data_IF_989687737417
#
_entry.id   IF_989687737417
#
_cell.length_a   1.000
_cell.length_b   1.000
_cell.length_c   1.000
_cell.angle_alpha   90.00
_cell.angle_beta   90.00
_cell.angle_gamma   90.00
#
_symmetry.space_group_name_H-M   'P 1'
#
loop_
_entity.id
_entity.type
_entity.pdbx_description
1 polymer ?
#
# COMPACT_ATOMS: atom_id res chain seq x y z
N UNK A 1 1.08 -15.25 15.60
CA UNK A 1 1.56 -15.11 14.63
C UNK A 1 3.15 -15.33 14.41
N UNK A 2 3.72 -15.97 14.25
CA UNK A 2 5.28 -16.34 14.28
C UNK A 2 5.84 -14.78 13.47
N UNK A 3 6.47 -14.51 14.29
CA UNK A 3 6.97 -12.89 14.47
C UNK A 3 8.33 -12.24 13.51
N UNK A 4 8.18 -13.10 12.47
CA UNK A 4 8.98 -12.76 11.48
C UNK A 4 8.92 -13.69 10.25
N UNK A 5 8.49 -13.23 9.28
CA UNK A 5 8.13 -13.62 7.94
C UNK A 5 9.07 -14.05 7.60
N UNK A 6 9.83 -15.22 6.70
CA UNK A 6 10.94 -15.57 6.40
C UNK A 6 11.08 -14.20 5.21
N UNK A 7 12.62 -14.43 4.89
CA UNK A 7 12.94 -13.90 3.66
C UNK A 7 12.21 -14.58 2.65
N UNK A 8 11.49 -13.76 1.54
CA UNK A 8 10.84 -14.37 0.08
C UNK A 8 11.89 -15.24 -0.20
N UNK A 9 13.22 -15.42 -0.38
CA UNK A 9 13.86 -16.51 -0.67
C UNK A 9 14.14 -17.50 -0.08
N UNK A 10 13.50 -17.77 1.07
CA UNK A 10 13.34 -19.08 1.64
C UNK A 10 12.14 -20.17 1.54
N UNK A 11 11.23 -18.78 1.39
CA UNK A 11 9.82 -20.40 0.58
C UNK A 11 10.34 -20.68 -0.43
N UNK A 12 9.72 -22.39 0.26
CA UNK A 12 9.70 -23.30 -0.80
C UNK A 12 9.18 -22.59 -1.94
N UNK A 13 9.14 -23.82 -3.48
CA UNK A 13 7.99 -23.49 -4.35
C UNK A 13 6.65 -23.78 -4.53
N UNK A 14 6.54 -24.29 -3.40
CA UNK A 14 5.22 -24.63 -3.10
C UNK A 14 4.35 -23.85 -2.48
N UNK A 15 5.17 -23.12 -1.23
CA UNK A 15 4.69 -22.14 -0.42
C UNK A 15 4.62 -20.73 -1.52
N UNK A 16 5.11 -20.45 -2.72
CA UNK A 16 4.69 -19.37 -3.41
C UNK A 16 3.53 -19.43 -4.33
N UNK A 17 2.56 -19.15 -3.38
CA UNK A 17 1.49 -18.68 -3.56
C UNK A 17 0.82 -17.55 -3.59
N UNK A 18 -0.23 -17.52 -4.34
CA UNK A 18 -1.39 -15.61 -4.44
C UNK A 18 -1.37 -15.25 -2.73
N UNK A 19 -2.21 -16.10 -1.52
CA UNK A 19 -2.23 -16.26 -0.84
C UNK A 19 -0.85 -15.73 0.42
N UNK A 20 0.08 -16.30 0.26
CA UNK A 20 1.79 -16.18 0.54
C UNK A 20 1.88 -14.81 0.03
N UNK A 21 1.71 -14.31 -1.03
CA UNK A 21 2.26 -12.74 -1.17
C UNK A 21 1.50 -11.59 -0.74
N UNK A 22 -0.18 -11.98 -0.80
CA UNK A 22 -0.90 -11.51 0.34
C UNK A 22 -0.58 -11.36 2.09
N UNK A 23 -0.61 -12.12 2.68
CA UNK A 23 0.35 -11.98 3.83
C UNK A 23 1.21 -11.15 3.79
N UNK A 24 2.62 -11.05 3.24
CA UNK A 24 3.49 -10.83 3.22
C UNK A 24 3.48 -8.94 3.09
N UNK A 25 2.47 -8.63 1.89
CA UNK A 25 2.10 -7.45 1.37
C UNK A 25 1.19 -6.81 2.43
N UNK A 26 -0.06 -7.51 3.51
CA UNK A 26 -0.27 -7.32 4.69
C UNK A 26 0.43 -7.07 5.97
N UNK A 27 1.52 -7.56 5.88
CA UNK A 27 2.57 -7.31 6.51
C UNK A 27 3.29 -6.10 6.80
N UNK A 28 3.63 -5.52 5.47
CA UNK A 28 4.39 -4.72 4.69
C UNK A 28 3.48 -3.26 5.27
N UNK A 29 2.13 -3.39 4.71
CA UNK A 29 1.55 -2.55 5.48
C UNK A 29 1.40 -2.05 6.75
N UNK A 30 1.09 -3.04 7.23
CA UNK A 30 0.81 -2.87 9.09
C UNK A 30 1.85 -2.60 9.94
N UNK A 31 3.53 -2.47 9.13
CA UNK A 31 5.06 -3.22 9.98
C UNK A 31 5.36 -2.09 9.51
N UNK A 32 5.95 -2.08 8.28
CA UNK A 32 6.77 -0.92 7.81
C UNK A 32 6.62 0.68 8.85
N UNK A 33 7.14 0.96 9.19
CA UNK A 33 7.65 2.08 9.56
C UNK A 33 7.27 3.57 8.97
N UNK A 34 5.86 3.78 8.69
CA UNK A 34 5.31 4.94 8.40
C UNK A 34 6.48 6.01 8.89
N UNK A 35 7.27 6.52 7.70
CA UNK A 35 8.30 7.37 7.92
C UNK A 35 7.79 8.81 8.96
N UNK A 36 8.56 8.52 10.78
CA UNK A 36 7.93 9.36 11.57
C UNK A 36 7.72 11.19 11.65
N UNK A 37 6.74 11.23 11.18
CA UNK A 37 6.45 12.69 10.50
C UNK A 37 4.52 12.47 11.05
N UNK A 38 4.26 12.25 12.79
CA UNK A 38 3.47 12.63 13.39
C UNK A 38 1.90 12.98 12.67
N UNK A 39 0.77 11.87 13.04
CA UNK A 39 -0.28 12.39 13.22
C UNK A 39 -0.94 11.69 12.13
N UNK A 40 -0.24 11.25 10.50
CA UNK A 40 -1.23 10.94 9.80
C UNK A 40 -1.05 9.82 9.32
N UNK A 41 -1.87 8.75 9.56
CA UNK A 41 -1.66 7.07 9.33
C UNK A 41 -0.93 7.28 7.97
N UNK A 42 0.13 6.32 7.52
CA UNK A 42 0.80 6.06 6.35
C UNK A 42 0.31 5.26 5.03
N UNK A 43 -0.28 6.39 4.06
CA UNK A 43 -1.58 5.80 3.18
C UNK A 43 -0.34 5.70 2.26
N UNK A 44 -0.46 4.35 1.15
CA UNK A 44 0.27 3.65 0.52
C UNK A 44 -0.56 3.93 -1.25
N UNK A 45 0.29 4.19 -2.01
CA UNK A 45 -0.05 3.93 -3.43
C UNK A 45 0.19 2.77 -4.19
N UNK A 46 -0.54 2.09 -5.44
CA UNK A 46 0.00 1.56 -5.50
C UNK A 46 1.16 1.28 -6.56
N UNK A 47 1.16 2.52 -7.31
CA UNK A 47 2.68 2.97 -7.05
C UNK A 47 3.73 2.72 -6.67
N UNK A 48 3.48 2.93 -5.51
CA UNK A 48 4.94 2.83 -4.25
C UNK A 48 5.00 1.09 -3.82
N UNK A 49 3.60 1.06 -3.61
CA UNK A 49 3.20 -0.53 -3.34
C UNK A 49 4.57 -1.92 -4.63
N UNK A 50 4.35 -1.41 -5.73
CA UNK A 50 5.30 -1.99 -6.89
C UNK A 50 6.72 -1.47 -6.80
N UNK A 51 6.77 -0.43 -5.98
CA UNK A 51 8.21 -0.28 -6.42
C UNK A 51 9.45 -0.42 -5.11
N UNK A 52 8.91 -1.25 -4.26
CA UNK A 52 9.34 -2.13 -3.12
C UNK A 52 9.96 -3.06 -3.37
N UNK A 53 11.17 -3.50 -3.36
CA UNK A 53 11.62 -4.17 -3.91
C UNK A 53 11.44 -5.99 -3.70
N UNK A 54 11.34 -5.88 -2.18
CA UNK A 54 10.84 -7.66 -1.80
C UNK A 54 9.56 -7.75 -1.56
N UNK A 55 9.03 -6.58 -2.08
CA UNK A 55 7.07 -7.32 -2.84
C UNK A 55 7.35 -7.37 -4.42
N UNK A 56 7.99 -6.39 -4.98
CA UNK A 56 8.35 -6.89 -6.48
C UNK A 56 8.79 -8.55 -6.55
N UNK A 57 9.93 -9.00 -6.02
CA UNK A 57 11.02 -9.90 -6.35
C UNK A 57 9.62 -11.05 -5.43
N UNK A 58 8.64 -11.08 -4.85
CA UNK A 58 8.11 -11.96 -4.15
C UNK A 58 6.63 -12.10 -5.31
N UNK A 59 6.35 -11.20 -5.87
CA UNK A 59 5.34 -11.20 -7.13
C UNK A 59 5.88 -11.71 -8.41
N UNK A 60 6.77 -11.66 -8.63
CA UNK A 60 7.51 -12.00 -9.29
C UNK A 60 7.41 -13.72 -9.92
N UNK A 61 8.41 -13.84 -8.71
CA UNK A 61 8.22 -15.26 -8.10
C UNK A 61 6.74 -16.10 -8.05
N UNK A 62 6.04 -15.73 -7.32
CA UNK A 62 4.64 -15.91 -7.72
C UNK A 62 4.37 -16.30 -8.54
N UNK A 63 4.07 -14.95 -9.77
CA UNK A 63 3.36 -14.95 -11.10
C UNK A 63 4.13 -16.30 -12.29
N UNK A 64 5.90 -16.42 -11.71
CA UNK A 64 6.31 -17.72 -12.73
C UNK A 64 6.29 -18.96 -11.95
N UNK A 65 6.02 -19.17 -10.71
CA UNK A 65 5.47 -20.48 -10.01
C UNK A 65 4.02 -20.29 -10.83
N UNK A 66 3.43 -19.83 -10.77
CA UNK A 66 1.81 -19.97 -10.98
C UNK A 66 1.62 -20.18 -12.75
N UNK A 67 2.10 -19.51 -13.84
CA UNK A 67 2.54 -19.87 -14.64
C UNK A 67 3.41 -21.31 -15.45
N UNK A 68 4.61 -21.73 -14.54
CA UNK A 68 4.90 -22.87 -14.54
C UNK A 68 3.60 -23.98 -13.58
N UNK A 69 2.94 -23.76 -12.89
CA UNK A 69 1.48 -25.09 -12.47
C UNK A 69 0.77 -24.76 -13.61
N UNK A 70 0.54 -23.61 -14.60
CA UNK A 70 -0.26 -23.85 -15.81
C UNK A 70 0.53 -24.44 -17.16
N UNK A 71 1.67 -24.47 -17.01
CA UNK A 71 1.87 -25.03 -18.04
C UNK A 71 2.22 -26.24 -17.67
N UNK A 72 2.53 -27.24 -16.86
CA UNK A 72 2.68 -28.32 -16.54
C UNK A 72 0.81 -29.20 -16.98
N UNK A 73 0.40 -28.33 -16.62
CA UNK A 73 -0.98 -29.16 -16.94
C UNK A 73 -1.72 -29.66 -18.58
N UNK A 74 -0.36 -28.51 -19.34
CA UNK A 74 -0.76 -28.65 -20.23
C UNK A 74 0.49 -28.92 -21.81
N UNK A 75 1.54 -29.21 -21.02
CA UNK A 75 2.33 -29.93 -21.46
C UNK A 75 2.95 -30.03 -23.58
N UNK A 76 2.51 -29.05 -23.74
CA UNK A 76 2.81 -28.86 -25.32
C UNK A 76 2.61 -27.35 -26.19
N UNK A 77 2.54 -26.39 -24.79
CA UNK A 77 2.51 -24.67 -25.55
C UNK A 77 3.49 -24.53 -25.14
N UNK A 78 3.88 -24.47 -26.42
CA UNK A 78 5.76 -23.31 -26.63
C UNK A 78 5.33 -21.94 -25.98
N UNK A 79 6.30 -22.22 -25.28
CA UNK A 79 6.26 -21.27 -23.74
C UNK A 79 7.31 -19.74 -24.77
N UNK A 80 6.59 -19.23 -24.84
CA UNK A 80 7.21 -17.28 -25.12
C UNK A 80 7.27 -16.65 -23.99
N UNK A 81 8.32 -16.41 -24.01
CA UNK A 81 8.61 -15.23 -22.66
C UNK A 81 8.32 -13.82 -23.22
N UNK A 82 7.48 -13.32 -22.92
CA UNK A 82 6.99 -12.34 -23.08
C UNK A 82 6.63 -11.31 -21.94
N UNK A 83 7.78 -10.53 -21.68
CA UNK A 83 7.94 -9.36 -20.64
C UNK A 83 7.44 -8.70 -20.05
N UNK A 84 6.36 -7.80 -21.11
CA UNK A 84 5.17 -7.49 -20.62
C UNK A 84 4.00 -8.27 -20.25
N UNK A 85 3.57 -9.62 -20.78
CA UNK A 85 3.23 -10.43 -19.69
C UNK A 85 3.11 -10.33 -18.27
N UNK A 86 4.64 -10.84 -18.19
CA UNK A 86 5.04 -10.72 -16.66
C UNK A 86 4.27 -9.58 -15.80
N UNK A 87 4.44 -8.34 -16.59
CA UNK A 87 4.33 -6.64 -15.69
C UNK A 87 2.84 -7.05 -15.51
N UNK A 88 1.78 -7.54 -16.80
CA UNK A 88 0.30 -7.29 -16.26
C UNK A 88 0.22 -8.11 -15.39
N UNK A 89 0.98 -9.46 -15.29
CA UNK A 89 0.46 -10.34 -14.30
C UNK A 89 0.46 -9.75 -13.01
N UNK A 90 2.02 -9.28 -12.52
CA UNK A 90 2.55 -8.83 -11.39
C UNK A 90 0.95 -7.40 -10.89
N UNK A 91 0.59 -6.47 -11.84
CA UNK A 91 -0.03 -5.76 -11.62
C UNK A 91 -1.41 -6.29 -10.93
N UNK A 92 -1.93 -7.37 -11.80
CA UNK A 92 -3.25 -7.83 -11.44
C UNK A 92 -3.01 -8.85 -10.25
N UNK A 93 -1.81 -8.92 -9.47
CA UNK A 93 -1.71 -10.22 -8.17
C UNK A 93 -1.65 -9.14 -7.36
N UNK A 94 -1.13 -8.10 -7.63
CA UNK A 94 -0.92 -6.55 -6.43
C UNK A 94 -2.12 -6.24 -6.63
N UNK A 95 -3.81 -6.15 -7.37
CA UNK A 95 -4.51 -5.55 -7.23
C UNK A 95 -5.37 -6.79 -6.69
N UNK A 96 -5.40 -7.79 -6.99
CA UNK A 96 -5.79 -8.72 -6.41
C UNK A 96 -5.76 -9.00 -4.90
N UNK A 97 -4.30 -8.72 -4.43
CA UNK A 97 -4.16 -9.12 -2.77
C UNK A 97 -5.14 -7.78 -2.03
N UNK A 98 -4.57 -6.58 -2.66
CA UNK A 98 -5.21 -4.95 -2.16
C UNK A 98 -6.64 -5.34 -1.98
N UNK A 99 -7.43 -5.58 -3.28
CA UNK A 99 -8.94 -6.02 -2.88
C UNK A 99 -9.46 -6.97 -1.89
N UNK A 100 -8.50 -8.33 -1.87
CA UNK A 100 -8.86 -8.94 -0.52
C UNK A 100 -8.89 -8.41 0.58
N UNK A 101 -7.62 -7.20 0.80
CA UNK A 101 -6.98 -7.35 2.09
C UNK A 101 -8.84 -6.26 2.41
N UNK A 102 -8.85 -5.45 1.29
CA UNK A 102 -9.75 -4.37 1.48
C UNK A 102 -11.31 -5.27 1.63
N UNK A 103 -11.92 -6.46 1.37
CA UNK A 103 -12.55 -7.26 1.49
C UNK A 103 -12.85 -7.94 2.97
N UNK A 104 -11.23 -8.12 3.30
CA UNK A 104 -10.75 -8.45 5.07
C UNK A 104 -11.26 -7.35 6.00
N UNK A 105 -11.31 -6.17 5.55
CA UNK A 105 -11.23 -5.29 6.46
C UNK A 105 -10.10 -4.45 7.01
N UNK A 106 -8.84 -5.21 6.37
CA UNK A 106 -7.49 -4.93 6.75
C UNK A 106 -6.75 -3.46 6.71
N UNK A 107 -7.39 -3.23 5.21
CA UNK A 107 -7.08 -2.56 4.69
C UNK A 107 -8.57 -1.08 4.43
N UNK A 108 -8.53 0.04 4.08
CA UNK A 108 -9.55 1.13 3.00
C UNK A 108 -9.02 1.66 2.33
N UNK A 109 -9.92 2.50 1.75
CA UNK A 109 -9.64 2.94 0.29
C UNK A 109 -9.79 5.01 1.12
N UNK A 110 -8.84 5.39 0.69
CA UNK A 110 -8.93 6.55 1.47
C UNK A 110 -9.01 7.77 0.33
N UNK A 111 -10.33 8.66 -0.44
CA UNK A 111 -10.38 9.20 -1.15
C UNK A 111 -9.55 10.88 -0.81
N UNK A 112 -9.83 11.23 0.52
CA UNK A 112 -9.34 12.58 0.76
C UNK A 112 -8.33 12.70 0.27
N UNK A 113 -7.73 13.95 -0.44
CA UNK A 113 -6.57 14.78 -0.54
C UNK A 113 -5.75 14.66 0.31
N UNK A 114 -4.48 13.76 -0.14
CA UNK A 114 -3.42 13.17 0.72
C UNK A 114 -2.85 14.44 1.11
N UNK A 115 -2.38 14.75 1.92
CA UNK A 115 -1.93 16.31 2.63
C UNK A 115 -0.27 15.56 2.55
N UNK A 116 0.17 15.10 1.47
CA UNK A 116 1.27 14.49 1.15
C UNK A 116 2.41 15.99 2.04
N UNK A 117 2.93 15.83 3.60
CA UNK A 117 3.83 16.56 3.67
C UNK A 117 5.06 16.21 3.26
N UNK A 118 4.95 16.91 1.93
CA UNK A 118 6.22 16.86 1.10
C UNK A 118 7.69 17.50 2.41
N UNK A 119 7.74 16.11 2.51
CA UNK A 119 9.20 16.31 3.46
C UNK A 119 10.86 16.33 2.18
N UNK A 120 10.40 17.85 2.13
CA UNK A 120 11.25 18.28 1.64
C UNK A 120 12.61 18.43 2.94
N UNK A 121 13.27 17.68 2.79
CA UNK A 121 14.50 17.65 3.73
C UNK A 121 15.12 18.96 3.65
N UNK A 122 14.35 19.61 4.90
CA UNK A 122 15.14 21.42 4.89
C UNK A 122 16.80 21.37 5.33
N UNK A 123 17.12 21.32 4.25
CA UNK A 123 18.56 21.46 4.25
C UNK A 123 18.77 22.62 5.37
N UNK A 124 19.52 22.66 6.63
CA UNK A 124 19.46 23.80 6.90
C UNK A 124 20.12 25.55 6.32
N UNK A 125 19.60 26.02 6.56
CA UNK A 125 20.22 27.52 5.87
C UNK A 125 21.56 27.80 5.99
N UNK A 126 22.28 27.42 4.72
CA UNK A 126 23.72 28.38 4.22
C UNK A 126 22.93 29.39 3.46
N UNK A 127 23.61 30.86 3.88
CA UNK A 127 23.52 31.83 3.16
C UNK A 127 24.46 32.58 2.80
N UNK A 128 24.14 32.27 1.10
CA UNK A 128 25.42 32.59 0.29
C UNK A 128 25.06 32.61 -0.83
N UNK A 129 24.56 34.30 -1.43
CA UNK A 129 25.13 34.97 -2.42
C UNK A 129 25.09 34.88 -4.03
N UNK A 130 24.09 35.48 -4.66
CA UNK A 130 24.52 35.80 -6.23
C UNK A 130 25.74 35.44 -6.93
N UNK A 131 26.04 34.47 -7.86
CA UNK A 131 26.66 34.74 -8.87
C UNK A 131 26.42 34.50 -10.38
N UNK A 132 26.00 35.31 -11.52
CA UNK A 132 25.98 35.25 -12.57
C UNK A 132 26.21 33.83 -13.56
N UNK A 133 25.78 33.67 -14.97
CA UNK A 133 25.55 33.72 -16.09
C UNK A 133 26.78 33.06 -16.53
N UNK A 134 26.60 31.82 -17.02
CA UNK A 134 27.14 31.73 -18.62
C UNK A 134 26.68 29.99 -19.50
N UNK A 135 26.78 30.48 -20.76
CA UNK A 135 26.33 29.04 -21.51
C UNK A 135 26.94 28.54 -21.84
N UNK A 136 27.50 26.94 -21.85
CA UNK A 136 27.97 25.93 -22.47
C UNK A 136 27.24 25.32 -23.70
N UNK A 137 27.43 25.65 -24.72
CA UNK A 137 27.42 24.54 -25.85
C UNK A 137 27.71 23.03 -25.75
N UNK A 138 27.17 22.38 -26.00
CA UNK A 138 27.68 20.87 -26.18
C UNK A 138 27.15 20.08 -27.30
N UNK A 139 27.97 19.70 -27.79
CA UNK A 139 27.56 18.90 -29.32
C UNK A 139 26.50 17.71 -28.97
N UNK A 140 25.68 17.47 -30.49
CA UNK A 140 24.96 16.52 -30.65
C UNK A 140 26.02 15.42 -31.38
N UNK A 141 26.61 14.67 -30.50
CA UNK A 141 26.52 13.00 -30.89
C UNK A 141 25.48 12.21 -31.50
N UNK A 142 25.35 11.38 -32.52
CA UNK A 142 24.44 10.43 -32.92
C UNK A 142 24.65 9.39 -32.57
N UNK A 143 24.24 9.14 -31.22
CA UNK A 143 24.37 7.65 -30.39
C UNK A 143 23.42 6.77 -30.96
N UNK A 144 24.02 5.71 -31.96
CA UNK A 144 22.80 4.45 -31.55
C UNK A 144 22.11 4.05 -30.84
N UNK A 145 21.20 4.18 -30.65
CA UNK A 145 20.42 3.83 -29.63
C UNK A 145 20.30 2.53 -29.77
N UNK A 146 21.11 1.47 -28.50
CA UNK A 146 20.80 0.35 -28.30
C UNK A 146 19.02 -0.06 -27.38
N UNK A 147 18.10 -0.47 -28.21
CA UNK A 147 16.78 -0.97 -27.95
C UNK A 147 16.39 -1.46 -26.65
N UNK A 148 17.73 -1.70 -25.75
CA UNK A 148 17.20 -2.08 -24.55
C UNK A 148 17.58 -1.21 -23.82
N UNK A 149 17.17 0.24 -23.61
CA UNK A 149 17.78 1.25 -22.66
C UNK A 149 16.02 2.03 -22.16
N UNK A 150 15.18 1.85 -23.39
CA UNK A 150 13.76 2.50 -23.11
C UNK A 150 13.15 2.30 -21.55
N UNK A 151 13.81 1.30 -20.72
CA UNK A 151 12.50 1.09 -19.62
C UNK A 151 12.76 1.76 -18.19
N UNK A 152 13.11 3.12 -18.60
CA UNK A 152 12.82 4.24 -17.19
C UNK A 152 11.83 5.47 -17.55
N UNK A 153 10.72 5.49 -18.68
CA UNK A 153 10.54 6.17 -18.66
C UNK A 153 9.05 6.56 -17.63
N UNK A 154 9.72 7.41 -16.66
CA UNK A 154 8.43 7.79 -15.88
C UNK A 154 7.15 7.58 -16.00
N UNK A 155 6.28 6.94 -15.30
CA UNK A 155 5.24 6.76 -15.87
C UNK A 155 4.65 7.79 -15.76
N UNK A 156 3.69 8.10 -16.97
CA UNK A 156 2.70 9.01 -17.28
C UNK A 156 2.04 9.24 -15.88
N UNK A 157 1.32 10.27 -15.61
CA UNK A 157 1.05 11.16 -14.19
C UNK A 157 -0.20 10.20 -14.45
N UNK A 158 -0.28 8.97 -13.50
CA UNK A 158 -1.75 8.34 -14.11
C UNK A 158 -2.83 9.38 -13.08
N UNK A 159 -4.16 9.61 -13.14
CA UNK A 159 -4.77 9.36 -12.58
C UNK A 159 -4.84 9.08 -10.69
N UNK A 160 -4.88 10.17 -9.97
CA UNK A 160 -5.39 9.91 -8.73
C UNK A 160 -5.18 8.23 -8.02
N UNK A 161 -3.90 8.46 -7.73
CA UNK A 161 -3.40 6.93 -7.08
C UNK A 161 -4.61 6.60 -6.16
N UNK A 162 -5.22 5.90 -5.67
CA UNK A 162 -5.86 5.94 -4.52
C UNK A 162 -5.24 5.38 -3.62
N UNK A 163 -5.65 5.84 -2.23
CA UNK A 163 -4.62 5.63 -1.04
C UNK A 163 -5.16 4.54 -0.02
N UNK A 164 -4.02 3.28 -0.29
CA UNK A 164 -4.59 2.63 0.80
C UNK A 164 -4.22 2.83 1.90
N UNK A 165 -4.45 2.78 3.18
CA UNK A 165 -4.84 2.77 4.60
C UNK A 165 -4.68 1.94 5.31
N UNK A 166 -3.70 1.38 6.06
CA UNK A 166 -3.96 0.45 6.89
C UNK A 166 -5.06 0.25 8.32
N UNK A 167 -5.85 -0.28 8.60
CA UNK A 167 -6.98 -0.38 9.70
C UNK A 167 -6.86 -0.48 10.96
N UNK A 168 -6.53 0.81 11.36
CA UNK A 168 -5.77 0.38 12.86
C UNK A 168 -6.61 1.32 14.02
N UNK A 169 -6.62 0.80 15.07
CA UNK A 169 -7.75 1.84 16.28
C UNK A 169 -7.51 3.00 16.27
N UNK A 170 -5.86 3.54 15.95
CA UNK A 170 -5.88 4.76 15.80
C UNK A 170 -6.87 5.41 14.98
N UNK A 171 -6.76 5.26 13.59
CA UNK A 171 -7.20 5.44 12.54
C UNK A 171 -8.65 5.54 12.40
N UNK A 172 -9.05 5.02 13.54
CA UNK A 172 -10.78 5.00 14.08
C UNK A 172 -11.24 5.38 15.04
N UNK A 173 -10.11 6.39 15.99
CA UNK A 173 -10.50 6.66 16.78
C UNK A 173 -11.04 7.75 16.48
N UNK A 174 -10.72 8.99 16.08
CA UNK A 174 -11.63 10.24 15.65
C UNK A 174 -13.12 9.80 15.20
N UNK A 175 -13.10 9.48 14.06
CA UNK A 175 -14.08 9.17 13.93
C UNK A 175 -15.85 8.48 14.71
N UNK A 176 -14.88 7.22 15.47
CA UNK A 176 -15.84 6.81 16.42
C UNK A 176 -16.14 7.83 17.90
N UNK A 177 -15.05 8.57 17.96
CA UNK A 177 -15.31 9.60 19.25
C UNK A 177 -16.08 10.43 18.46
N UNK A 178 -16.25 11.00 17.41
CA UNK A 178 -17.46 12.03 16.75
C UNK A 178 -18.44 11.38 17.05
N UNK A 179 -18.87 10.29 16.35
CA UNK A 179 -20.14 8.82 16.56
C UNK A 179 -20.65 9.30 18.19
N UNK A 180 -19.68 8.86 19.20
CA UNK A 180 -20.18 8.41 20.32
C UNK A 180 -20.36 9.70 21.28
N UNK A 181 -19.58 11.33 20.60
CA UNK A 181 -20.14 12.59 21.01
C UNK A 181 -21.50 13.01 20.65
N UNK A 182 -21.79 12.81 19.29
CA UNK A 182 -23.06 12.77 18.63
C UNK A 182 -23.95 12.32 19.42
N UNK A 183 -23.71 10.81 20.11
CA UNK A 183 -24.54 10.30 20.85
C UNK A 183 -24.72 11.16 22.42
N UNK A 184 -24.06 11.66 22.83
CA UNK A 184 -23.75 12.61 24.02
C UNK A 184 -23.47 11.49 25.13
N UNK A 185 -22.90 10.63 24.40
CA UNK A 185 -21.31 9.32 25.39
C UNK A 185 -20.37 10.16 25.58
N UNK A 186 -19.64 10.32 26.82
CA UNK A 186 -18.66 10.60 27.33
C UNK A 186 -17.87 9.36 28.35
N UNK A 187 -16.72 9.60 28.18
CA UNK A 187 -15.71 8.05 28.58
C UNK A 187 -16.22 6.75 28.61
N UNK A 188 -16.05 5.69 29.34
CA UNK A 188 -16.37 4.87 29.76
C UNK A 188 -17.68 4.59 29.93
N UNK A 189 -18.39 4.68 29.24
CA UNK A 189 -19.90 4.43 29.36
C UNK A 189 -20.61 2.61 28.32
N UNK A 190 -20.27 1.64 29.75
CA UNK A 190 -20.91 0.60 29.72
C UNK A 190 -22.53 0.44 28.78
N UNK A 191 -22.83 1.26 28.08
CA UNK A 191 -24.20 1.64 27.06
C UNK A 191 -23.83 1.93 25.94
N UNK A 192 -22.18 2.10 25.34
CA UNK A 192 -21.83 1.94 23.70
C UNK A 192 -21.50 0.12 23.34
N UNK A 193 -22.19 0.40 22.54
CA UNK A 193 -22.45 -1.22 22.03
C UNK A 193 -21.49 -0.93 20.58
N UNK A 194 -20.09 -1.90 20.02
CA UNK A 194 -19.42 -1.60 18.93
C UNK A 194 -20.33 -1.55 17.81
N UNK A 195 -20.99 -2.81 17.81
CA UNK A 195 -22.53 -2.81 16.69
C UNK A 195 -23.25 -1.46 16.17
N UNK A 196 -23.60 -0.93 17.28
CA UNK A 196 -24.35 0.43 17.24
C UNK A 196 -23.49 1.55 16.33
N UNK A 197 -22.07 1.90 16.75
CA UNK A 197 -20.59 2.22 16.19
C UNK A 197 -20.57 1.73 14.98
N UNK A 198 -20.26 0.35 15.02
CA UNK A 198 -20.05 0.64 13.60
C UNK A 198 -21.18 0.70 12.73
N UNK A 199 -22.48 0.53 12.52
CA UNK A 199 -23.50 0.35 12.30
C UNK A 199 -23.77 2.06 11.84
N UNK A 200 -23.59 3.00 12.65
CA UNK A 200 -23.45 4.58 12.06
C UNK A 200 -21.99 4.66 11.22
N UNK A 201 -21.02 4.12 11.26
CA UNK A 201 -19.89 4.45 10.65
C UNK A 201 -20.48 3.76 9.12
N UNK A 202 -20.92 2.66 9.10
CA UNK A 202 -21.18 2.31 7.28
C UNK A 202 -22.16 3.24 6.85
N UNK A 203 -22.76 3.87 7.81
CA UNK A 203 -23.90 4.59 7.55
C UNK A 203 -22.78 6.49 6.87
N UNK A 204 -21.88 6.77 7.49
CA UNK A 204 -21.56 7.64 7.20
C UNK A 204 -20.87 7.66 5.74
N UNK A 205 -19.67 7.16 5.68
CA UNK A 205 -18.82 6.69 4.45
C UNK A 205 -18.90 5.21 4.21
N UNK A 206 -18.89 4.91 2.90
CA UNK A 206 -18.33 4.07 1.82
C UNK A 206 -16.95 3.47 2.58
N UNK A 207 -16.53 3.92 2.80
CA UNK A 207 -14.88 3.29 2.88
C UNK A 207 -14.91 2.66 4.31
N UNK A 208 -16.11 2.40 5.17
CA UNK A 208 -16.10 1.52 6.19
C UNK A 208 -16.87 0.41 6.09
N UNK A 209 -17.15 0.26 5.10
CA UNK A 209 -18.42 -0.91 4.86
C UNK A 209 -17.82 -2.37 5.25
N UNK A 210 -16.31 -2.87 5.06
CA UNK A 210 -15.46 -3.84 5.04
C UNK A 210 -14.93 -3.67 6.69
N UNK A 211 -14.99 -2.56 7.33
CA UNK A 211 -14.53 -2.97 8.66
C UNK A 211 -15.32 -4.27 9.34
N UNK A 212 -14.46 -4.28 10.32
CA UNK A 212 -15.03 -5.80 11.34
C UNK A 212 -15.11 -5.05 12.47
N UNK A 213 -15.97 -6.09 13.22
CA UNK A 213 -16.77 -4.89 14.92
C UNK A 213 -15.32 -5.22 16.22
N UNK A 214 -14.13 -6.10 15.82
CA UNK A 214 -13.24 -5.89 16.38
C UNK A 214 -12.57 -4.90 16.23
N UNK A 215 -12.34 -4.36 15.67
CA UNK A 215 -11.17 -3.00 15.57
C UNK A 215 -12.08 -2.04 15.95
N UNK A 216 -13.20 -1.60 15.83
CA UNK A 216 -13.79 -0.88 16.39
C UNK A 216 -14.12 -1.20 17.94
N UNK A 217 -14.27 -2.21 18.22
CA UNK A 217 -14.10 -2.28 19.82
C UNK A 217 -12.79 -1.61 20.70
N UNK A 218 -11.60 -2.21 19.32
CA UNK A 218 -10.22 -2.10 20.40
C UNK A 218 -9.99 -0.21 19.73
N UNK A 219 -10.76 0.21 18.81
CA UNK A 219 -10.91 2.16 18.90
C UNK A 219 -11.44 2.59 20.03
N UNK A 220 -12.42 1.88 20.34
CA UNK A 220 -13.10 2.45 21.60
C UNK A 220 -12.65 2.52 22.84
N UNK A 221 -11.88 1.06 22.95
CA UNK A 221 -10.95 0.89 23.91
C UNK A 221 -9.68 2.44 24.05
N UNK A 222 -9.18 1.94 23.47
CA UNK A 222 -8.35 3.35 22.85
C UNK A 222 -8.65 4.87 22.93
N UNK A 223 -9.78 5.02 22.53
CA UNK A 223 -10.40 6.39 23.31
C UNK A 223 -10.68 6.83 24.62
N UNK A 224 -10.68 5.23 25.16
CA UNK A 224 -11.16 5.20 26.90
C UNK A 224 -9.87 5.22 27.62
N UNK A 225 -8.75 5.27 27.14
CA UNK A 225 -7.77 5.04 27.96
C UNK A 225 -7.19 6.12 27.88
N UNK A 226 -7.33 7.00 26.93
CA UNK A 226 -6.74 8.28 26.35
C UNK A 226 -7.11 9.51 27.16
#
# INVERSE_FOLDING_TARGET
>A
MPDQFLHPSQLWTTDKTDNTFRLYLKHHIHNEPGNVCDIASPAFTLSHLHRIPKLALLANWVVHAEMRRRTQLHMHAAQTHNSNLLQVRMKRLFMWAILWLYEEGSIVLYDKPLIFISLSPSAPNLPLTNLANSPASCNTQQHVMSDDEAYLSDPPPLEEDEAYVPVTATLLSQPVQEIMSARGIRGKSARVRAEDVLSDLKQLDHCWLCIDLQTVDEAIDTIVIA
#
